data_IF_533485595276
#
_entry.id   IF_533485595276
#
_cell.length_a   1.000
_cell.length_b   1.000
_cell.length_c   1.000
_cell.angle_alpha   90.00
_cell.angle_beta   90.00
_cell.angle_gamma   90.00
#
_symmetry.space_group_name_H-M   'P 1'
#
loop_
_entity.id
_entity.type
_entity.pdbx_description
1 polymer ?
#
# COMPACT_ATOMS: atom_id res chain seq x y z
N UNK A 1 -16.70 -31.16 -22.66
CA UNK A 1 -16.48 -30.44 -21.06
C UNK A 1 -16.55 -29.45 -20.60
N UNK A 2 -17.69 -28.35 -20.88
CA UNK A 2 -17.29 -27.34 -20.39
C UNK A 2 -16.81 -26.77 -19.17
N UNK A 3 -15.74 -26.76 -19.08
CA UNK A 3 -14.81 -26.23 -18.48
C UNK A 3 -14.91 -24.54 -18.44
N UNK A 4 -15.97 -24.17 -17.99
CA UNK A 4 -16.69 -22.78 -17.32
C UNK A 4 -15.11 -22.11 -16.41
N UNK A 5 -14.02 -21.88 -16.70
CA UNK A 5 -13.52 -21.34 -16.17
C UNK A 5 -13.92 -19.97 -15.04
N UNK A 6 -14.42 -20.07 -13.93
CA UNK A 6 -14.57 -19.03 -13.31
C UNK A 6 -13.28 -18.44 -13.14
N UNK A 7 -12.63 -18.05 -13.25
CA UNK A 7 -11.40 -16.94 -12.82
C UNK A 7 -11.64 -16.59 -11.84
N UNK A 8 -11.67 -16.23 -10.70
CA UNK A 8 -11.56 -15.45 -9.65
C UNK A 8 -10.41 -14.50 -9.76
N UNK A 9 -11.43 -12.90 -9.96
CA UNK A 9 -10.93 -12.06 -10.30
C UNK A 9 -10.72 -11.08 -9.35
N UNK A 10 -9.80 -10.09 -9.57
CA UNK A 10 -8.75 -10.02 -7.98
C UNK A 10 -8.81 -8.05 -8.41
N UNK A 11 -9.25 -7.27 -7.04
CA UNK A 11 -8.44 -6.09 -7.61
C UNK A 11 -7.38 -6.50 -6.57
N UNK A 12 -6.52 -5.08 -6.77
CA UNK A 12 -5.33 -4.75 -6.37
C UNK A 12 -5.20 -3.26 -6.15
N UNK A 13 -4.45 -3.12 -4.50
CA UNK A 13 -3.77 -1.55 -4.25
C UNK A 13 -2.36 -1.71 -3.81
N UNK A 14 -1.27 -0.57 -4.34
CA UNK A 14 -0.31 -0.47 -4.25
C UNK A 14 0.10 0.85 -3.50
N UNK A 15 0.66 0.63 -2.11
CA UNK A 15 0.87 1.17 -1.19
C UNK A 15 2.04 1.75 -1.21
N UNK A 16 2.95 2.99 -0.98
CA UNK A 16 4.37 3.14 -0.48
C UNK A 16 4.26 4.10 0.65
N UNK A 17 5.25 3.16 1.66
CA UNK A 17 5.22 3.65 3.16
C UNK A 17 6.18 3.97 3.53
N UNK A 18 6.80 5.55 4.02
CA UNK A 18 7.87 5.85 3.93
C UNK A 18 7.82 6.93 5.63
N UNK A 19 9.03 6.21 6.54
CA UNK A 19 8.80 6.51 7.81
C UNK A 19 7.75 6.60 8.54
N UNK A 20 7.10 5.54 8.42
CA UNK A 20 5.55 4.77 8.87
C UNK A 20 4.27 5.55 8.71
N UNK A 21 4.81 6.34 7.60
CA UNK A 21 3.54 7.01 7.20
C UNK A 21 2.80 6.53 5.87
N UNK A 22 2.05 6.36 5.31
CA UNK A 22 1.43 6.31 3.84
C UNK A 22 1.26 7.41 2.67
N UNK A 23 2.37 7.72 2.07
CA UNK A 23 2.85 8.15 0.93
C UNK A 23 1.72 8.61 0.09
N UNK A 24 1.72 6.79 -0.85
CA UNK A 24 1.22 6.73 -2.01
C UNK A 24 0.17 5.95 -1.42
N UNK A 25 -0.80 5.73 -2.21
CA UNK A 25 -1.55 4.89 -2.81
C UNK A 25 -2.34 4.75 -4.14
N UNK A 26 -2.01 3.72 -5.19
CA UNK A 26 -2.34 3.57 -6.60
C UNK A 26 -1.45 4.60 -7.04
N UNK A 27 -0.70 5.21 -6.56
CA UNK A 27 0.68 6.47 -7.10
C UNK A 27 -0.04 7.72 -6.91
N UNK A 28 -1.07 7.36 -6.29
CA UNK A 28 -1.86 8.98 -6.22
C UNK A 28 -1.51 9.00 -4.70
N UNK A 29 -0.50 10.72 -4.44
CA UNK A 29 0.02 11.08 -3.38
C UNK A 29 -1.20 11.12 -2.35
N UNK A 30 -0.67 10.62 -0.98
CA UNK A 30 -1.98 11.13 -0.30
C UNK A 30 -1.27 11.58 1.43
N UNK A 31 0.14 11.21 1.64
CA UNK A 31 1.19 11.69 2.27
C UNK A 31 2.08 12.85 2.17
N UNK A 32 2.43 13.66 3.06
CA UNK A 32 3.26 15.05 2.60
C UNK A 32 4.73 14.84 2.97
N UNK A 33 6.06 14.95 2.41
CA UNK A 33 7.33 14.92 3.08
C UNK A 33 7.23 16.50 3.52
N UNK A 34 7.40 17.13 5.03
CA UNK A 34 7.57 18.50 5.22
C UNK A 34 8.98 18.48 5.28
N UNK A 35 9.89 18.42 4.05
CA UNK A 35 11.49 19.17 3.73
C UNK A 35 12.07 17.90 4.31
N UNK A 36 13.77 18.06 4.31
CA UNK A 36 14.62 17.23 4.41
C UNK A 36 14.68 17.15 6.26
N UNK A 37 14.21 17.71 7.54
CA UNK A 37 14.23 17.74 8.99
C UNK A 37 12.91 17.14 9.29
N UNK A 38 11.72 17.67 8.67
CA UNK A 38 10.18 17.42 9.20
C UNK A 38 9.58 15.95 9.17
N UNK A 39 9.03 16.07 10.34
CA UNK A 39 8.09 14.64 9.94
C UNK A 39 7.45 14.43 9.13
N UNK A 40 6.76 13.33 7.98
CA UNK A 40 6.10 13.22 7.25
C UNK A 40 4.99 13.16 8.13
N UNK A 41 3.48 13.44 7.06
CA UNK A 41 2.38 14.01 7.50
C UNK A 41 1.78 13.24 6.81
N UNK A 42 0.45 12.21 7.29
CA UNK A 42 -0.66 11.43 6.42
C UNK A 42 -1.09 10.02 7.34
N UNK A 43 -1.70 9.43 6.85
CA UNK A 43 -1.97 7.84 7.78
C UNK A 43 -1.19 7.43 8.62
N UNK A 44 -0.55 6.60 9.66
CA UNK A 44 0.04 5.75 9.83
C UNK A 44 -0.27 4.39 9.22
N UNK A 45 0.85 3.74 8.77
CA UNK A 45 0.61 2.61 8.37
C UNK A 45 -0.12 1.74 9.19
N UNK A 46 0.51 1.24 10.56
CA UNK A 46 -0.72 0.61 11.41
C UNK A 46 -2.13 1.23 11.18
N UNK A 47 -2.84 1.85 11.52
CA UNK A 47 -3.58 2.14 10.99
C UNK A 47 -4.66 2.07 9.94
N UNK A 48 -3.43 2.50 9.18
CA UNK A 48 -3.71 1.91 7.31
C UNK A 48 -4.26 0.22 7.57
N UNK A 49 -3.41 -0.32 7.38
CA UNK A 49 -3.05 -1.94 7.79
C UNK A 49 -4.46 -2.70 8.72
N UNK A 50 -4.83 -1.93 9.60
CA UNK A 50 -5.96 -2.18 10.51
C UNK A 50 -6.98 -2.04 10.06
N UNK A 51 -7.35 -0.87 8.87
CA UNK A 51 -8.52 -0.47 7.81
C UNK A 51 -8.57 -1.42 6.78
N UNK A 52 -7.40 -1.81 5.96
CA UNK A 52 -7.49 -2.45 4.76
C UNK A 52 -7.66 -3.65 5.01
N UNK A 53 -7.59 -4.47 6.18
CA UNK A 53 -7.82 -5.96 6.98
C UNK A 53 -8.78 -5.71 7.44
N UNK A 54 -9.51 -4.97 7.91
CA UNK A 54 -11.35 -4.97 8.02
C UNK A 54 -12.01 -4.77 6.74
N UNK A 55 -11.48 -4.33 5.86
CA UNK A 55 -12.36 -3.98 4.23
C UNK A 55 -11.41 -5.37 3.16
N UNK A 56 -11.25 -6.41 4.20
CA UNK A 56 -10.44 -7.54 3.06
C UNK A 56 -9.57 -7.42 2.54
N UNK A 57 -8.84 -6.37 2.52
CA UNK A 57 -7.67 -7.04 1.79
C UNK A 57 -6.48 -7.58 2.11
N UNK A 58 -5.67 -8.69 1.16
CA UNK A 58 -4.70 -9.19 2.07
C UNK A 58 -3.25 -8.75 1.62
N UNK A 59 -2.82 -8.85 2.13
CA UNK A 59 -0.72 -8.35 1.85
C UNK A 59 -0.28 -9.11 0.86
N UNK A 60 -0.13 -9.11 -0.35
CA UNK A 60 0.72 -10.26 -1.06
C UNK A 60 2.22 -9.88 -1.06
N UNK A 61 2.64 -8.59 -1.11
CA UNK A 61 3.91 -8.20 -1.18
C UNK A 61 4.29 -7.20 -0.68
N UNK A 62 5.43 -7.46 0.45
CA UNK A 62 6.59 -6.15 1.27
C UNK A 62 7.70 -6.19 0.07
N UNK A 63 7.99 -4.57 -0.50
CA UNK A 63 9.04 -4.59 -0.88
C UNK A 63 9.57 -3.52 -0.50
N UNK A 64 11.09 -3.54 -0.29
CA UNK A 64 11.93 -2.79 0.53
C UNK A 64 11.88 -1.68 -0.71
N UNK A 65 12.32 -0.33 -0.71
CA UNK A 65 13.17 0.73 -1.67
C UNK A 65 14.23 1.22 -0.92
N UNK A 66 14.66 0.89 -1.62
CA UNK A 66 16.73 1.92 -1.26
C UNK A 66 16.77 3.08 -2.05
N UNK A 67 16.69 4.23 -1.39
CA UNK A 67 16.98 5.30 -2.07
C UNK A 67 17.53 6.54 -1.56
N UNK A 68 17.60 7.75 -1.90
CA UNK A 68 17.96 9.10 -0.67
C UNK A 68 16.98 9.08 0.34
N UNK A 69 17.90 9.56 1.64
CA UNK A 69 16.71 9.49 2.90
C UNK A 69 15.56 9.58 3.08
N UNK A 70 15.22 10.49 2.35
CA UNK A 70 13.54 10.85 1.96
C UNK A 70 12.96 10.05 1.04
N UNK A 71 13.56 8.71 0.67
CA UNK A 71 12.81 7.58 -0.68
C UNK A 71 12.68 6.27 0.41
N UNK A 72 13.57 6.48 1.41
CA UNK A 72 13.57 5.03 2.00
C UNK A 72 12.40 5.02 2.70
N UNK A 73 11.57 3.27 1.98
CA UNK A 73 10.42 3.48 2.39
C UNK A 73 10.13 1.90 2.03
N UNK A 74 8.83 1.16 1.68
CA UNK A 74 8.30 0.28 1.49
C UNK A 74 7.26 -0.25 0.56
N UNK A 75 7.06 -0.48 -0.59
CA UNK A 75 5.86 -0.49 -1.41
C UNK A 75 5.14 -1.90 -0.65
N UNK A 76 4.10 -1.77 -0.09
CA UNK A 76 2.95 -2.68 -0.13
C UNK A 76 1.92 -3.17 -1.25
N UNK A 77 1.67 -4.37 -1.53
CA UNK A 77 0.97 -4.49 -2.26
C UNK A 77 -0.30 -5.79 -2.06
N UNK A 78 -1.32 -5.15 -1.93
CA UNK A 78 -2.51 -5.93 -1.37
C UNK A 78 -3.45 -6.51 -2.75
N UNK A 79 -4.33 -7.78 -2.21
CA UNK A 79 -5.21 -7.88 -3.15
C UNK A 79 -6.49 -8.01 -2.71
N UNK A 80 -7.64 -7.93 -3.41
CA UNK A 80 -9.24 -7.92 -2.54
C UNK A 80 -10.31 -9.17 -4.31
N UNK A 81 -10.75 -10.07 -3.52
CA UNK A 81 -11.40 -10.35 -4.60
C UNK A 81 -12.66 -9.41 -5.02
N UNK A 82 -12.96 -9.88 -6.60
CA UNK A 82 -14.30 -8.81 -7.07
C UNK A 82 -15.10 -9.88 -6.94
N UNK A 83 -16.35 -9.56 -6.09
CA UNK A 83 -17.28 -9.75 -5.64
C UNK A 83 -17.96 -9.97 -7.49
#
# INVERSE_FOLDING_TARGET
IAAGDNMQKWKYLRVWVAKEIVMQINGKEVGKVAGLLASPKGEHVVDFLDRVGQEGWELVSDAPVAGSASAVGHYMTFKKPIS
#
